data_IF_427530508269
#
_entry.id   IF_427530508269
#
_cell.length_a   1.000
_cell.length_b   1.000
_cell.length_c   1.000
_cell.angle_alpha   90.00
_cell.angle_beta   90.00
_cell.angle_gamma   90.00
#
_symmetry.space_group_name_H-M   'P 1'
#
loop_
_entity.id
_entity.type
_entity.pdbx_description
1 polymer ?
#
# COMPACT_ATOMS: atom_id res chain seq x y z
N UNK A 1 19.27 -10.57 4.95
CA UNK A 1 18.78 -9.17 4.84
C UNK A 1 17.77 -10.39 3.66
N UNK A 2 16.76 -10.54 3.54
CA UNK A 2 16.20 -11.66 2.96
C UNK A 2 15.34 -10.49 1.93
N UNK A 3 15.85 -10.48 1.11
CA UNK A 3 15.18 -10.22 -0.91
C UNK A 3 13.94 -10.60 -0.66
N UNK A 4 12.87 -9.50 -0.16
CA UNK A 4 11.56 -9.67 -0.32
C UNK A 4 10.94 -8.98 -2.50
N UNK A 5 11.60 -10.26 -3.37
CA UNK A 5 11.27 -9.77 -4.54
C UNK A 5 9.84 -9.77 -5.02
N UNK A 6 9.16 -8.56 -4.66
CA UNK A 6 7.55 -8.76 -5.12
C UNK A 6 7.65 -8.66 -6.34
N UNK A 7 7.34 -9.87 -7.43
CA UNK A 7 6.34 -10.07 -8.33
C UNK A 7 5.82 -8.61 -8.86
N UNK A 8 5.46 -7.97 -8.52
CA UNK A 8 4.68 -6.39 -8.93
C UNK A 8 5.51 -5.35 -8.58
N UNK A 9 6.70 -5.32 -7.86
CA UNK A 9 7.92 -4.44 -7.58
C UNK A 9 7.49 -2.94 -8.51
N UNK A 10 7.57 -3.24 -9.83
CA UNK A 10 7.63 -2.62 -10.50
C UNK A 10 6.54 -1.71 -10.74
N UNK A 11 5.30 -2.29 -10.49
CA UNK A 11 4.03 -2.13 -10.65
C UNK A 11 3.51 -1.15 -9.02
N UNK A 12 3.88 -1.83 -8.50
CA UNK A 12 3.91 -1.32 -6.92
C UNK A 12 4.48 0.42 -6.91
N UNK A 13 5.99 0.51 -7.36
CA UNK A 13 6.45 1.39 -7.86
C UNK A 13 6.08 2.44 -8.62
N UNK A 14 5.36 2.53 -9.79
CA UNK A 14 4.57 3.05 -10.66
C UNK A 14 3.62 3.52 -9.92
N UNK A 15 2.17 2.86 -9.11
CA UNK A 15 1.64 3.25 -8.31
C UNK A 15 1.83 4.17 -7.34
N UNK A 16 2.95 4.21 -6.22
CA UNK A 16 3.45 4.64 -5.57
C UNK A 16 3.67 6.38 -6.22
N UNK A 17 4.68 6.24 -7.38
CA UNK A 17 4.95 7.87 -8.16
C UNK A 17 3.35 8.29 -8.32
N UNK A 18 2.67 7.63 -8.64
CA UNK A 18 1.50 8.64 -9.16
C UNK A 18 0.92 8.90 -7.95
N UNK A 19 0.92 8.48 -6.73
CA UNK A 19 -0.11 9.09 -5.33
C UNK A 19 0.93 9.74 -4.97
N UNK A 20 2.37 9.94 -5.07
CA UNK A 20 3.14 11.23 -4.79
C UNK A 20 2.53 12.52 -5.47
N UNK A 21 2.80 12.26 -7.00
CA UNK A 21 2.12 13.25 -7.71
C UNK A 21 0.65 13.50 -7.24
N UNK A 22 0.00 13.10 -6.81
CA UNK A 22 -1.69 13.75 -6.31
C UNK A 22 -1.14 14.10 -4.87
N UNK A 23 -0.63 13.29 -3.79
CA UNK A 23 -0.30 14.28 -2.90
C UNK A 23 0.15 15.72 -2.96
N UNK A 24 1.70 15.80 -3.78
CA UNK A 24 1.95 17.25 -4.55
C UNK A 24 0.61 17.63 -4.94
N UNK A 25 -0.03 17.14 -5.86
CA UNK A 25 -1.32 18.28 -6.11
C UNK A 25 -2.38 18.48 -5.00
N UNK A 26 -2.45 17.94 -3.79
CA UNK A 26 -3.12 18.62 -3.02
C UNK A 26 -2.25 19.75 -2.12
N UNK A 27 -1.30 19.35 -1.56
CA UNK A 27 -0.10 20.51 -1.02
C UNK A 27 -0.66 21.89 -2.23
N UNK A 28 -0.33 21.54 -3.35
CA UNK A 28 -0.55 22.73 -3.73
C UNK A 28 -1.70 23.58 -3.98
N UNK A 29 -2.92 23.39 -4.10
CA UNK A 29 -4.17 23.56 -3.88
C UNK A 29 -4.19 24.12 -2.42
N UNK A 30 -3.71 23.55 -1.73
CA UNK A 30 -3.44 24.19 -0.06
C UNK A 30 -3.20 26.01 -0.39
N UNK A 31 -1.87 25.45 -1.05
CA UNK A 31 -0.96 27.10 -1.43
C UNK A 31 -1.55 27.84 -2.22
N UNK A 32 -2.60 27.34 -3.06
CA UNK A 32 -3.06 28.50 -3.84
C UNK A 32 -4.80 29.04 -3.41
N UNK A 33 -4.88 28.37 -2.17
CA UNK A 33 -6.13 28.28 -1.63
C UNK A 33 -7.53 27.61 -1.92
N UNK A 34 -7.74 27.05 -2.63
CA UNK A 34 -8.35 26.39 -3.09
C UNK A 34 -9.76 25.42 -2.18
N UNK A 35 -10.91 25.68 -2.38
CA UNK A 35 -11.91 25.07 -1.96
C UNK A 35 -11.72 23.40 -0.98
N UNK A 36 -12.05 23.87 0.27
CA UNK A 36 -11.67 23.04 1.24
C UNK A 36 -12.51 21.91 0.88
N UNK A 37 -13.97 22.37 0.14
CA UNK A 37 -14.40 20.32 -0.42
C UNK A 37 -13.90 19.88 -1.63
N UNK A 38 -13.04 20.35 -2.33
CA UNK A 38 -12.10 20.29 -3.58
C UNK A 38 -10.77 19.74 -3.38
N UNK A 39 -10.28 19.95 -2.12
CA UNK A 39 -8.99 19.88 -1.32
C UNK A 39 -9.69 18.25 -0.90
N UNK A 40 -10.80 18.26 0.18
CA UNK A 40 -11.09 16.67 0.51
C UNK A 40 -11.24 15.91 -0.44
N UNK A 41 -11.93 16.05 -1.80
CA UNK A 41 -12.58 15.00 -2.37
C UNK A 41 -11.00 14.69 -2.91
N UNK A 42 -10.14 15.50 -3.37
CA UNK A 42 -8.58 14.95 -3.93
C UNK A 42 -7.93 14.13 -2.57
N UNK A 43 -7.87 14.48 -1.63
CA UNK A 43 -7.73 13.85 -0.44
C UNK A 43 -8.28 12.44 -0.33
N UNK A 44 -9.34 11.93 -0.37
CA UNK A 44 -10.25 10.78 -0.57
C UNK A 44 -9.62 9.77 -1.85
N UNK A 45 -9.22 11.01 -2.82
CA UNK A 45 -8.50 10.18 -4.29
C UNK A 45 -7.39 9.38 -3.71
N UNK A 46 -6.26 10.25 -2.98
CA UNK A 46 -5.39 9.78 -2.68
C UNK A 46 -5.68 8.38 -1.68
N UNK A 47 -6.08 8.54 -0.44
CA UNK A 47 -6.65 7.50 0.25
C UNK A 47 -6.83 6.36 -0.68
N UNK A 48 -8.01 6.58 -1.36
CA UNK A 48 -8.16 5.36 -2.33
C UNK A 48 -6.65 4.45 -3.06
N UNK A 49 -6.53 5.34 -3.87
CA UNK A 49 -4.80 5.27 -4.50
C UNK A 49 -4.04 4.07 -3.52
N UNK A 50 -4.12 5.36 -2.04
CA UNK A 50 -3.05 4.11 -1.07
C UNK A 50 -3.91 2.55 -0.98
N UNK A 51 -4.61 2.79 -0.30
CA UNK A 51 -5.75 1.12 -0.47
C UNK A 51 -5.58 0.58 -1.46
N UNK A 52 -5.58 0.76 -2.60
CA UNK A 52 -5.67 -0.17 -3.45
C UNK A 52 -4.22 -0.81 -3.77
N UNK A 53 -2.98 -0.18 -3.78
CA UNK A 53 -1.84 -0.29 -3.22
C UNK A 53 -1.21 -1.48 -2.77
N UNK A 54 -1.83 -0.85 -0.86
CA UNK A 54 -1.66 -1.71 0.12
C UNK A 54 -2.46 -2.95 -0.35
N UNK A 55 -3.82 -2.95 -0.90
CA UNK A 55 -3.93 -3.99 -0.96
C UNK A 55 -3.61 -5.09 -2.29
N UNK A 56 -2.71 -5.01 -3.22
CA UNK A 56 -1.95 -5.31 -4.17
C UNK A 56 -0.28 -6.43 -2.87
N UNK A 57 0.30 -5.46 -2.63
CA UNK A 57 0.97 -6.03 -1.74
C UNK A 57 0.58 -6.63 -0.70
N UNK A 58 -0.35 -6.26 -0.34
CA UNK A 58 -0.68 -7.77 0.97
C UNK A 58 -0.95 -9.28 0.18
N UNK A 59 -1.57 -8.67 -1.11
CA UNK A 59 -1.75 -9.73 -1.92
C UNK A 59 -0.39 -10.52 -2.14
N UNK A 60 1.13 -9.79 -2.69
CA UNK A 60 1.77 -10.20 -2.80
C UNK A 60 2.74 -11.24 -1.42
N UNK A 61 2.47 -10.48 -0.12
CA UNK A 61 2.69 -11.19 1.32
C UNK A 61 2.17 -12.58 1.26
N UNK A 62 0.51 -12.35 0.52
CA UNK A 62 -0.24 -13.72 1.47
C UNK A 62 0.50 -14.78 0.62
N UNK A 63 0.52 -14.63 -0.54
CA UNK A 63 0.88 -15.91 -1.32
C UNK A 63 2.24 -16.22 -1.00
N UNK A 64 3.39 -15.41 -0.90
CA UNK A 64 4.93 -15.86 -0.21
C UNK A 64 4.93 -16.50 1.25
N UNK A 65 4.07 -15.93 2.28
CA UNK A 65 3.38 -16.72 3.18
C UNK A 65 3.24 -17.87 3.57
N UNK A 66 2.36 -17.75 2.71
CA UNK A 66 1.70 -19.25 3.00
C UNK A 66 2.14 -20.65 2.43
N UNK A 67 3.09 -20.31 1.03
CA UNK A 67 4.31 -20.81 0.11
C UNK A 67 4.94 -20.94 1.28
N UNK A 68 5.83 -20.16 2.07
CA UNK A 68 6.80 -20.52 3.18
C UNK A 68 6.63 -21.30 4.15
N UNK A 69 5.36 -21.16 4.94
CA UNK A 69 5.25 -21.93 5.96
C UNK A 69 4.92 -23.10 5.98
N UNK A 70 4.08 -23.68 4.26
CA UNK A 70 3.88 -25.21 4.44
C UNK A 70 5.20 -25.40 3.96
N UNK A 71 6.07 -24.97 3.01
CA UNK A 71 7.84 -25.41 2.58
C UNK A 71 8.22 -25.68 3.75
N UNK A 72 8.36 -24.83 4.88
CA UNK A 72 9.40 -24.70 6.33
C UNK A 72 8.42 -25.74 7.32
N UNK A 73 7.39 -25.73 7.27
CA UNK A 73 6.25 -26.02 8.03
C UNK A 73 6.54 -25.67 8.90
N UNK A 74 6.36 -24.67 9.24
CA UNK A 74 6.66 -22.93 10.18
C UNK A 74 5.42 -21.63 10.54
N UNK A 75 4.68 -22.06 11.13
CA UNK A 75 3.79 -20.84 11.34
C UNK A 75 4.12 -19.46 11.18
N UNK A 76 5.64 -18.79 11.70
CA UNK A 76 6.16 -17.65 11.98
C UNK A 76 5.51 -16.61 10.91
N UNK A 77 5.73 -17.11 9.52
CA UNK A 77 5.29 -16.21 8.45
C UNK A 77 4.04 -15.78 8.80
N UNK A 78 2.90 -16.39 8.93
CA UNK A 78 1.74 -16.52 8.77
C UNK A 78 1.54 -15.29 10.38
N UNK A 79 2.10 -15.79 11.06
CA UNK A 79 1.84 -14.82 12.80
C UNK A 79 2.17 -13.25 12.07
N UNK A 80 3.21 -13.22 11.02
CA UNK A 80 3.87 -12.03 10.41
C UNK A 80 2.71 -11.00 9.93
N UNK A 81 2.12 -11.92 8.79
CA UNK A 81 1.22 -11.65 8.01
C UNK A 81 -0.21 -11.19 8.70
N UNK A 82 -0.65 -11.67 9.89
CA UNK A 82 -1.50 -11.20 10.71
C UNK A 82 -1.53 -10.15 11.31
N UNK A 83 -0.43 -10.03 11.82
CA UNK A 83 0.09 -8.95 12.47
C UNK A 83 0.49 -7.41 11.47
N UNK A 84 0.38 -7.83 10.44
CA UNK A 84 0.07 -6.55 9.00
C UNK A 84 -1.74 -6.08 8.92
N UNK A 85 -2.12 -7.12 8.39
CA UNK A 85 -3.13 -7.05 8.25
C UNK A 85 -4.28 -6.59 9.31
N UNK A 86 -4.04 -6.71 10.51
CA UNK A 86 -4.45 -6.34 11.31
C UNK A 86 -4.06 -4.14 11.89
N UNK A 87 -3.14 -4.08 11.06
CA UNK A 87 -2.40 -2.53 11.05
C UNK A 87 -3.12 -2.11 9.72
N UNK A 88 -3.53 -2.87 9.11
CA UNK A 88 -3.94 -2.30 7.34
C UNK A 88 -5.16 -2.10 7.55
N UNK A 89 -5.86 -3.08 8.44
CA UNK A 89 -7.36 -2.20 7.79
C UNK A 89 -8.15 -1.50 9.08
N UNK A 90 -7.22 -1.06 9.94
CA UNK A 90 -7.51 0.04 11.51
C UNK A 90 -7.43 0.99 10.32
#
# INVERSE_FOLDING_TARGET
>A
MNEHNHPHSKQIINRMSRIIGHAEAVKRMIEEGKECSEILIQIAAVKAALNNTGKLILQDHINHCIVEAIENNDNEPLEKLNAAIDKFIK
#
